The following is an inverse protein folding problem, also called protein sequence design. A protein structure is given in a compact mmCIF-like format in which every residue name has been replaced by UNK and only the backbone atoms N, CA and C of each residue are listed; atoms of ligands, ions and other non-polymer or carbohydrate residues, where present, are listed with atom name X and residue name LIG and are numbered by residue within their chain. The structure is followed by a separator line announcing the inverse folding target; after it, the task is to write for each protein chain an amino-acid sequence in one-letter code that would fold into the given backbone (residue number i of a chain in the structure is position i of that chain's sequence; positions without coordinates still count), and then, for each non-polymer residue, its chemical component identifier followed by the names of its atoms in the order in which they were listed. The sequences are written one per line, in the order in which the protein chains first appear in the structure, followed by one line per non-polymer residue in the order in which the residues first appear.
data_IF_441257110467
#
_entry.id   IF_441257110467
#
_cell.length_a   1.000
_cell.length_b   1.000
_cell.length_c   1.000
_cell.angle_alpha   90.00
_cell.angle_beta   90.00
_cell.angle_gamma   90.00
#
_symmetry.space_group_name_H-M   'P 1'
#
loop_
_entity.id
_entity.type
_entity.pdbx_description
1 polymer ?
#
# COMPACT_ATOMS: atom_id res chain seq x y z
N UNK A 1 0.65 19.76 7.83
CA UNK A 1 -0.55 19.00 9.02
C UNK A 1 -2.21 19.64 7.98
N UNK A 2 -2.12 20.76 7.77
CA UNK A 2 -3.58 21.10 7.74
C UNK A 2 -3.47 21.15 5.80
N UNK A 3 -2.73 20.81 5.15
CA UNK A 3 -2.93 20.70 3.62
C UNK A 3 -2.54 19.40 3.39
N UNK A 4 -2.00 18.17 4.41
CA UNK A 4 -2.29 17.24 4.51
C UNK A 4 -3.40 16.38 4.29
N UNK A 5 -4.52 16.81 5.24
CA UNK A 5 -5.59 16.32 5.99
C UNK A 5 -6.77 17.31 4.90
N UNK A 6 -6.35 18.34 4.47
CA UNK A 6 -7.34 18.63 3.08
C UNK A 6 -6.97 17.86 1.86
N UNK A 7 -5.53 17.29 1.35
CA UNK A 7 -5.07 17.12 0.42
C UNK A 7 -6.07 15.64 0.21
N UNK A 8 -6.13 14.53 1.59
CA UNK A 8 -7.33 13.54 1.83
C UNK A 8 -8.08 13.54 1.32
N UNK A 9 -8.71 14.55 2.17
CA UNK A 9 -10.33 15.24 2.32
C UNK A 9 -10.56 15.29 0.69
N UNK A 10 -10.18 16.01 0.00
CA UNK A 10 -10.57 16.39 -1.40
C UNK A 10 -10.09 15.34 -2.38
N UNK A 11 -9.13 14.95 -1.86
CA UNK A 11 -8.57 13.39 -3.00
C UNK A 11 -9.77 12.61 -2.59
N UNK A 12 -10.35 12.03 -1.64
CA UNK A 12 -11.48 11.42 -1.46
C UNK A 12 -13.29 11.82 -2.18
N UNK A 13 -13.19 13.25 -2.00
CA UNK A 13 -14.31 13.33 -3.05
C UNK A 13 -14.36 13.71 -4.21
N UNK A 14 -12.57 13.77 -5.06
CA UNK A 14 -12.53 13.64 -6.10
C UNK A 14 -12.65 12.12 -6.83
N UNK A 15 -12.29 11.24 -5.75
CA UNK A 15 -12.26 9.72 -6.59
C UNK A 15 -13.73 9.12 -6.51
N UNK A 16 -14.50 9.75 -5.67
CA UNK A 16 -15.84 9.66 -6.30
C UNK A 16 -16.60 10.08 -7.28
N UNK A 17 -16.04 11.15 -8.02
CA UNK A 17 -16.72 12.12 -9.44
C UNK A 17 -16.88 11.00 -10.58
N UNK A 18 -18.05 11.41 -11.57
CA UNK A 18 -17.57 10.31 -12.50
C UNK A 18 -16.20 10.36 -13.23
N UNK A 19 -16.23 9.12 -13.78
CA UNK A 19 -14.67 8.95 -14.87
C UNK A 19 -13.49 7.92 -13.73
N UNK A 20 -13.94 8.55 -12.30
CA UNK A 20 -12.61 8.52 -11.22
C UNK A 20 -12.87 7.47 -10.47
N UNK A 21 -14.34 7.13 -10.10
CA UNK A 21 -14.91 5.98 -9.59
C UNK A 21 -14.92 4.82 -10.03
N UNK A 22 -14.26 4.32 -11.18
CA UNK A 22 -13.88 3.39 -11.82
C UNK A 22 -13.01 2.70 -11.41
N UNK A 23 -12.04 3.54 -10.92
CA UNK A 23 -10.19 3.06 -10.51
C UNK A 23 -10.77 2.62 -9.25
N UNK A 24 -11.67 2.62 -8.07
CA UNK A 24 -12.40 2.73 -6.90
C UNK A 24 -12.86 1.16 -6.94
N UNK A 25 -13.99 1.18 -7.90
CA UNK A 25 -14.57 0.09 -7.71
C UNK A 25 -14.15 -0.88 -8.53
N UNK A 26 -13.34 -1.03 -9.26
CA UNK A 26 -12.62 -1.87 -10.10
C UNK A 26 -11.89 -3.00 -9.20
N UNK A 27 -10.65 -2.28 -8.49
CA UNK A 27 -10.11 -2.86 -7.11
C UNK A 27 -10.89 -4.06 -6.31
N UNK A 28 -12.19 -3.16 -5.81
CA UNK A 28 -13.27 -3.78 -5.22
C UNK A 28 -13.79 -4.99 -5.45
N UNK A 29 -14.24 -4.79 -6.78
CA UNK A 29 -14.89 -6.26 -7.43
C UNK A 29 -13.61 -6.94 -7.48
N UNK A 30 -12.50 -6.78 -8.10
CA UNK A 30 -12.18 -7.75 -8.40
C UNK A 30 -11.05 -8.64 -6.72
N UNK A 31 -10.93 -8.27 -5.89
CA UNK A 31 -10.49 -8.14 -4.64
C UNK A 31 -11.74 -8.96 -3.91
N UNK A 32 -13.27 -8.55 -4.40
CA UNK A 32 -14.58 -9.66 -3.85
C UNK A 32 -14.10 -10.74 -4.34
N UNK A 33 -14.18 -11.10 -5.96
CA UNK A 33 -14.25 -12.02 -6.72
C UNK A 33 -12.58 -13.06 -6.13
N UNK A 34 -11.30 -12.31 -5.68
CA UNK A 34 -10.43 -12.82 -5.61
C UNK A 34 -10.81 -13.74 -3.61
N UNK A 35 -11.50 -13.06 -2.77
CA UNK A 35 -11.89 -13.48 -1.54
C UNK A 35 -12.73 -14.64 -1.63
N UNK A 36 -14.26 -14.56 -2.30
CA UNK A 36 -15.19 -15.33 -2.69
C UNK A 36 -14.51 -16.81 -3.42
N UNK A 37 -13.30 -16.90 -3.90
CA UNK A 37 -12.95 -18.01 -5.03
C UNK A 37 -11.71 -18.59 -3.58
N UNK A 38 -11.06 -17.71 -3.20
CA UNK A 38 -9.91 -18.24 -1.78
C UNK A 38 -11.23 -18.90 -0.79
N UNK A 39 -12.06 -18.52 -0.11
CA UNK A 39 -12.88 -18.98 0.53
C UNK A 39 -13.67 -20.33 -0.26
N UNK A 40 -13.90 -20.38 -1.31
CA UNK A 40 -14.77 -21.55 -1.74
C UNK A 40 -13.27 -22.59 -1.57
N UNK A 41 -12.47 -22.37 -2.31
CA UNK A 41 -10.90 -23.31 -2.27
C UNK A 41 -10.65 -23.73 -0.87
N UNK A 42 -10.76 -22.51 0.46
CA UNK A 42 -10.01 -23.19 1.15
C UNK A 42 -11.40 -24.18 2.24
N UNK A 43 -12.44 -24.06 2.00
CA UNK A 43 -13.70 -24.40 2.51
C UNK A 43 -13.59 -26.42 1.75
N UNK A 44 -13.36 -26.34 0.63
CA UNK A 44 -13.15 -27.28 -0.10
C UNK A 44 -12.23 -28.33 0.33
N UNK A 45 -11.15 -27.90 0.70
CA UNK A 45 -9.57 -28.75 0.32
C UNK A 45 -8.87 -28.55 2.02
N UNK A 46 -9.74 -27.54 2.46
CA UNK A 46 -8.63 -27.19 3.79
C UNK A 46 -8.58 -28.51 4.97
N UNK A 47 -9.54 -29.81 4.91
CA UNK A 47 -9.56 -30.95 5.44
C UNK A 47 -8.74 -31.86 5.16
N UNK A 48 -8.22 -31.68 3.53
CA UNK A 48 -7.24 -32.49 3.30
C UNK A 48 -5.58 -32.17 3.22
N UNK A 49 -5.47 -30.62 3.47
CA UNK A 49 -4.52 -30.04 3.89
C UNK A 49 -3.82 -30.20 5.20
N UNK A 50 -4.57 -30.05 6.42
CA UNK A 50 -4.66 -30.83 7.45
C UNK A 50 -4.25 -31.77 7.67
N UNK A 51 -5.11 -33.06 6.93
CA UNK A 51 -4.35 -34.56 6.91
C UNK A 51 -3.12 -34.63 6.29
N UNK A 52 -2.57 -34.01 5.46
CA UNK A 52 -1.30 -33.61 4.87
C UNK A 52 -0.45 -33.54 5.57
N UNK A 53 -0.87 -32.12 6.28
CA UNK A 53 -0.28 -31.91 7.58
C UNK A 53 0.10 -32.56 8.42
N UNK A 54 -0.51 -33.07 9.49
CA UNK A 54 -0.89 -34.39 10.11
C UNK A 54 -0.04 -35.53 9.63
N UNK A 55 0.06 -36.12 8.35
CA UNK A 55 0.77 -37.30 7.97
C UNK A 55 2.39 -36.98 7.97
N UNK A 56 2.52 -36.08 8.10
CA UNK A 56 4.12 -35.41 8.06
C UNK A 56 4.33 -35.37 9.64
N UNK A 57 3.77 -35.60 10.77
CA UNK A 57 4.00 -35.46 12.03
C UNK A 57 4.56 -36.79 12.15
N UNK A 58 6.38 -36.67 12.61
CA UNK A 58 6.43 -38.57 13.38
C UNK A 58 5.76 -38.89 14.21
N UNK A 59 5.23 -40.29 13.93
CA UNK A 59 4.45 -40.89 15.15
C UNK A 59 5.25 -40.90 16.75
N UNK A 60 6.19 -40.35 17.05
CA UNK A 60 6.62 -40.34 18.26
C UNK A 60 6.23 -38.55 18.95
N UNK A 61 5.71 -37.96 17.99
CA UNK A 61 5.31 -37.12 18.29
C UNK A 61 3.21 -37.37 18.82
N UNK A 62 2.70 -38.11 18.50
CA UNK A 62 1.26 -38.46 18.42
C UNK A 62 0.77 -37.84 19.91
N UNK A 63 1.60 -37.85 21.10
CA UNK A 63 1.26 -37.59 22.16
C UNK A 63 0.63 -36.33 22.48
N UNK A 64 1.45 -35.43 21.03
CA UNK A 64 1.56 -34.15 21.23
C UNK A 64 0.27 -33.33 20.20
N UNK A 65 -0.56 -34.60 19.71
CA UNK A 65 -1.31 -34.69 18.86
C UNK A 65 -2.36 -32.87 19.00
N UNK A 66 -2.83 -32.74 19.85
CA UNK A 66 -3.81 -32.20 20.74
C UNK A 66 -3.16 -30.45 20.68
N UNK A 67 -1.86 -29.95 20.56
CA UNK A 67 -1.49 -28.80 20.32
C UNK A 67 -0.82 -28.94 18.76
N UNK A 68 -0.29 -29.54 18.01
CA UNK A 68 -0.17 -29.58 16.36
C UNK A 68 -1.06 -29.94 15.75
N UNK A 69 -1.97 -30.06 16.20
CA UNK A 69 -3.42 -29.91 15.64
C UNK A 69 -3.91 -27.77 15.48
N UNK A 70 -4.00 -27.34 16.28
CA UNK A 70 -4.37 -25.99 16.41
C UNK A 70 -3.17 -25.32 15.72
N UNK A 71 -2.26 -25.50 16.34
CA UNK A 71 -0.68 -24.61 15.61
C UNK A 71 -0.73 -24.99 13.88
N UNK A 72 -0.96 -26.01 13.20
CA UNK A 72 -1.55 -26.47 11.99
C UNK A 72 -2.53 -26.17 11.20
N UNK A 73 -3.47 -25.60 12.07
CA UNK A 73 -5.02 -25.06 11.72
C UNK A 73 -4.18 -23.48 11.57
N UNK A 74 -3.94 -22.67 13.25
CA UNK A 74 -3.20 -21.44 12.39
C UNK A 74 -2.85 -20.98 11.44
N UNK A 75 -1.17 -22.11 11.42
CA UNK A 75 -0.70 -21.91 10.45
C UNK A 75 -1.23 -21.79 9.44
N UNK A 76 -1.99 -22.33 8.97
CA UNK A 76 -2.76 -22.82 7.37
C UNK A 76 -3.54 -21.32 7.49
N UNK A 77 -4.32 -20.83 8.28
CA UNK A 77 -4.89 -19.79 8.12
C UNK A 77 -4.27 -18.55 7.92
N UNK A 78 -2.92 -18.29 8.79
CA UNK A 78 -1.95 -17.21 8.66
C UNK A 78 -1.51 -17.47 7.48
N UNK A 79 -1.03 -18.54 6.78
CA UNK A 79 -0.32 -18.43 5.25
C UNK A 79 -1.74 -17.90 4.28
N UNK A 80 -2.99 -18.20 4.48
CA UNK A 80 -3.53 -17.87 3.75
C UNK A 80 -3.64 -16.64 3.49
N UNK A 81 -4.07 -16.25 4.79
CA UNK A 81 -3.99 -14.91 5.09
C UNK A 81 -3.68 -13.91 4.44
N UNK A 82 -1.85 -14.13 4.77
CA UNK A 82 -1.47 -13.22 4.24
C UNK A 82 -1.11 -13.47 2.36
N UNK A 83 -0.88 -14.52 1.86
CA UNK A 83 -0.78 -14.69 0.35
C UNK A 83 -2.11 -13.93 0.13
N UNK A 84 -3.58 -14.23 0.52
CA UNK A 84 -4.64 -13.57 -0.38
C UNK A 84 -4.09 -12.04 0.30
N UNK A 85 -4.00 -11.46 1.20
CA UNK A 85 -3.10 -9.93 1.39
C UNK A 85 -2.23 -9.36 0.08
N UNK A 86 -1.16 -10.19 -0.16
CA UNK A 86 -0.14 -10.01 -0.70
C UNK A 86 -0.43 -10.04 -2.40
N UNK A 87 -1.37 -10.89 -2.17
CA UNK A 87 -2.07 -10.97 -3.83
C UNK A 87 -3.31 -9.94 -4.03
N UNK A 88 -3.78 -9.24 -3.11
CA UNK A 88 -4.45 -8.13 -3.19
C UNK A 88 -4.21 -7.03 -3.53
N UNK A 89 -3.17 -6.91 -2.78
CA UNK A 89 -2.25 -5.38 -2.99
C UNK A 89 -1.46 -5.71 -4.18
N UNK A 90 -1.47 -7.01 -4.87
CA UNK A 90 -0.53 -6.66 -6.06
C UNK A 90 -1.58 -6.55 -7.43
N UNK A 91 -2.66 -7.13 -7.30
CA UNK A 91 -3.50 -6.27 -8.04
C UNK A 91 -4.42 -5.34 -7.95
N UNK A 92 -4.14 -4.71 -6.67
CA UNK A 92 -4.80 -3.01 -6.39
C UNK A 92 -3.57 -2.31 -6.96
N UNK A 93 -2.54 -2.63 -7.00
CA UNK A 93 -1.40 -1.53 -7.61
C UNK A 93 -1.43 -0.77 -8.70
N UNK A 94 -1.37 -1.58 -10.07
CA UNK A 94 -2.08 -1.19 -11.43
C UNK A 94 -3.12 0.19 -11.09
N UNK A 95 -4.57 -0.33 -10.40
CA UNK A 95 -5.46 0.29 -10.40
C UNK A 95 -5.03 1.64 -10.13
N UNK A 96 -4.32 1.76 -8.64
CA UNK A 96 -3.97 3.26 -8.00
C UNK A 96 -3.09 3.92 -9.02
N UNK A 97 -2.24 3.23 -10.08
CA UNK A 97 -1.44 3.30 -10.62
C UNK A 97 -1.66 4.67 -11.83
N UNK A 98 -3.15 3.81 -11.98
CA UNK A 98 -3.79 4.56 -12.99
C UNK A 98 -4.44 5.67 -12.25
N UNK A 99 -5.20 5.05 -11.19
CA UNK A 99 -6.09 6.38 -10.43
C UNK A 99 -5.06 7.62 -10.69
N UNK A 100 -3.75 7.47 -9.80
CA UNK A 100 -3.18 8.89 -9.24
C UNK A 100 -2.89 9.28 -11.35
N UNK A 101 -2.45 8.76 -12.01
CA UNK A 101 -2.20 9.21 -13.77
C UNK A 101 -3.79 10.29 -14.08
N UNK A 102 -4.78 9.53 -13.89
CA UNK A 102 -6.11 10.65 -13.93
C UNK A 102 -6.32 11.58 -13.32
N UNK A 103 -6.23 11.70 -11.68
CA UNK A 103 -6.16 12.74 -11.01
C UNK A 103 -5.10 13.69 -11.39
N UNK A 104 -3.86 13.33 -11.79
CA UNK A 104 -2.53 13.75 -12.04
C UNK A 104 -2.88 15.07 -13.12
N UNK A 105 -3.51 14.08 -14.43
CA UNK A 105 -3.91 14.81 -15.60
C UNK A 105 -5.37 15.73 -15.22
N UNK A 106 -6.17 15.62 -14.11
CA UNK A 106 -7.36 16.23 -14.21
C UNK A 106 -6.25 17.41 -13.51
N UNK A 107 -6.07 17.76 -12.40
CA UNK A 107 -5.33 18.43 -12.30
C UNK A 107 -4.69 19.41 -12.42
N UNK A 108 -3.99 19.19 -13.24
CA UNK A 108 -2.61 20.02 -14.27
C UNK A 108 -2.85 20.04 -15.49
N UNK A 109 -4.21 19.57 -16.12
CA UNK A 109 -4.34 19.28 -17.76
C UNK A 109 -3.49 18.74 -18.24
N UNK A 110 -2.26 17.82 -17.83
CA UNK A 110 -1.47 17.43 -18.97
C UNK A 110 -1.10 15.80 -18.35
N UNK A 111 -1.00 14.85 -18.79
CA UNK A 111 -0.61 13.63 -18.52
C UNK A 111 1.04 13.50 -17.85
N UNK A 112 1.06 12.58 -17.16
CA UNK A 112 2.34 12.48 -16.07
C UNK A 112 3.52 12.42 -17.26
N UNK A 113 4.64 12.42 -16.79
CA UNK A 113 5.86 12.20 -17.76
C UNK A 113 6.18 11.58 -18.34
N UNK A 114 6.12 9.95 -18.09
CA UNK A 114 5.83 8.99 -18.51
C UNK A 114 4.56 8.34 -19.11
N UNK A 115 4.37 8.39 -20.53
CA UNK A 115 3.34 7.54 -21.26
C UNK A 115 3.80 6.34 -21.55
N UNK A 116 3.56 5.31 -20.10
CA UNK A 116 3.81 3.63 -20.61
C UNK A 116 1.97 3.06 -21.26
N UNK A 117 2.51 2.30 -22.03
CA UNK A 117 0.91 1.81 -22.30
C UNK A 117 0.88 0.76 -21.14
N UNK A 118 -0.34 0.15 -20.81
CA UNK A 118 -0.97 -0.60 -19.99
C UNK A 118 -0.46 -1.64 -19.49
N UNK A 119 0.33 -2.70 -20.11
CA UNK A 119 0.73 -3.84 -19.61
C UNK A 119 2.07 -3.19 -19.09
N UNK A 120 2.87 -1.99 -19.47
CA UNK A 120 3.95 -2.03 -18.64
C UNK A 120 4.00 -1.24 -17.54
N UNK A 121 2.84 -0.41 -17.19
CA UNK A 121 2.11 0.48 -16.63
C UNK A 121 2.09 -1.06 -14.85
N UNK A 122 1.36 -1.75 -15.38
CA UNK A 122 1.01 -2.78 -14.53
C UNK A 122 2.11 -3.63 -14.04
N UNK A 123 3.15 -4.17 -15.28
CA UNK A 123 4.42 -4.91 -14.88
C UNK A 123 5.44 -4.01 -14.17
N UNK A 124 5.65 -2.88 -14.64
CA UNK A 124 6.11 -1.90 -13.85
C UNK A 124 5.71 -1.45 -12.28
N UNK A 125 4.59 -1.47 -12.10
CA UNK A 125 3.61 -1.12 -10.89
C UNK A 125 4.17 -2.44 -9.77
N UNK A 126 3.98 -3.55 -10.35
CA UNK A 126 4.35 -4.97 -9.43
C UNK A 126 5.62 -4.69 -9.21
N UNK A 127 6.65 -4.56 -9.98
CA UNK A 127 7.69 -4.70 -9.63
C UNK A 127 8.41 -3.52 -8.67
N UNK A 128 7.31 -2.29 -8.80
CA UNK A 128 7.32 -1.37 -7.56
C UNK A 128 7.17 -2.00 -6.34
N UNK A 129 5.94 -2.54 -6.48
CA UNK A 129 5.54 -3.35 -4.86
C UNK A 129 6.61 -4.32 -4.74
N UNK A 130 7.23 -5.24 -4.98
CA UNK A 130 8.19 -5.83 -4.82
C UNK A 130 9.66 -5.17 -4.04
N UNK A 131 9.87 -4.10 -4.94
CA UNK A 131 10.86 -3.25 -4.08
C UNK A 131 10.76 -2.80 -2.46
N UNK A 132 9.27 -1.76 -2.91
CA UNK A 132 8.60 -1.70 -1.43
C UNK A 132 8.59 -3.05 -0.39
N UNK A 133 8.60 -3.78 -0.43
CA UNK A 133 8.69 -5.30 0.10
C UNK A 133 10.26 -5.50 0.97
N UNK A 134 10.55 -5.57 -0.17
CA UNK A 134 12.33 -5.64 0.09
C UNK A 134 12.43 -4.41 0.95
N UNK A 135 12.38 -3.48 0.79
CA UNK A 135 12.40 -2.24 1.72
C UNK A 135 12.28 -2.41 3.24
N UNK A 136 10.63 -2.78 3.30
CA UNK A 136 9.81 -2.96 4.45
C UNK A 136 10.22 -4.46 5.14
N UNK A 137 10.49 -5.02 4.61
CA UNK A 137 10.64 -6.34 5.31
C UNK A 137 11.65 -6.46 6.32
N UNK A 138 12.87 -6.37 6.05
CA UNK A 138 14.39 -5.84 6.74
C UNK A 138 13.81 -5.64 7.56
N UNK A 139 13.32 -3.95 7.81
CA UNK A 139 13.20 -3.15 8.78
C UNK A 139 11.79 -3.32 9.48
N UNK A 140 11.14 -4.25 9.27
CA UNK A 140 10.12 -4.96 10.21
C UNK A 140 10.32 -5.95 11.30
N UNK A 141 11.25 -6.95 10.57
CA UNK A 141 11.81 -7.93 11.38
C UNK A 141 12.68 -7.26 12.23
N UNK A 142 13.38 -5.83 12.02
CA UNK A 142 14.40 -5.37 12.92
C UNK A 142 13.43 -4.84 14.37
N UNK A 143 12.74 -4.05 13.70
CA UNK A 143 11.78 -3.11 14.93
C UNK A 143 11.23 -4.49 15.83
N UNK A 144 10.80 -5.53 15.03
CA UNK A 144 10.10 -6.83 15.53
C UNK A 144 11.37 -7.23 16.86
N UNK A 145 12.61 -7.99 16.34
CA UNK A 145 13.76 -7.92 17.10
C UNK A 145 14.24 -6.76 18.36
N UNK A 146 13.95 -5.66 17.90
CA UNK A 146 14.39 -4.59 19.20
C UNK A 146 13.29 -4.55 20.24
N UNK A 147 11.76 -5.18 19.58
CA UNK A 147 10.94 -5.06 20.93
C UNK A 147 10.97 -6.03 22.31
N UNK A 148 11.97 -7.28 22.20
CA UNK A 148 12.66 -8.17 23.11
C UNK A 148 13.37 -8.01 23.66
N UNK A 149 14.03 -6.77 23.27
CA UNK A 149 15.62 -6.25 23.62
C UNK A 149 15.00 -5.07 25.08
N UNK A 150 15.26 -5.93 26.39
CA UNK A 150 14.93 -5.12 27.45
C UNK A 150 15.62 -3.83 27.77
N UNK A 151 14.89 -2.60 27.72
CA UNK A 151 15.15 -1.46 27.93
C UNK A 151 14.99 -0.56 26.32
N UNK A 152 14.78 -1.40 25.28
CA UNK A 152 14.74 -0.87 24.54
C UNK A 152 12.92 -1.13 23.74
N UNK A 153 12.47 -1.75 23.96
CA UNK A 153 11.35 -1.94 24.06
C UNK A 153 10.06 -1.21 23.72
N UNK A 154 10.49 -0.27 25.41
CA UNK A 154 9.91 0.92 25.83
C UNK A 154 9.63 2.13 24.24
N UNK A 155 10.71 2.00 23.67
CA UNK A 155 10.55 3.12 22.17
C UNK A 155 10.06 2.61 21.35
N UNK A 156 9.74 0.95 21.42
CA UNK A 156 9.34 0.55 20.29
C UNK A 156 8.34 0.82 19.76
N UNK A 157 7.49 1.80 20.43
CA UNK A 157 5.42 1.64 20.11
C UNK A 157 5.27 2.45 19.20
N UNK A 158 6.85 3.99 19.63
CA UNK A 158 6.85 4.72 19.05
C UNK A 158 7.68 5.05 17.57
N UNK A 159 8.42 4.01 17.83
CA UNK A 159 9.31 3.19 16.14
C UNK A 159 8.55 2.89 15.22
N UNK A 160 7.19 1.96 15.60
CA UNK A 160 6.32 1.24 14.96
C UNK A 160 5.71 2.58 14.36
N UNK A 161 5.26 3.14 15.18
CA UNK A 161 4.28 4.64 15.23
C UNK A 161 5.02 5.43 13.96
N UNK A 162 5.89 5.86 14.34
CA UNK A 162 7.10 6.76 13.32
C UNK A 162 7.04 5.79 12.04
N UNK A 163 7.75 4.56 11.45
CA UNK A 163 7.68 4.04 10.95
C UNK A 163 6.54 3.49 10.12
N UNK A 164 5.70 3.32 10.56
CA UNK A 164 4.07 2.73 10.03
C UNK A 164 3.54 4.63 8.89
N UNK A 165 4.27 5.62 10.08
CA UNK A 165 3.59 7.24 9.09
C UNK A 165 4.66 6.81 7.91
N UNK A 166 5.58 6.96 8.34
CA UNK A 166 6.84 6.83 6.85
C UNK A 166 6.35 5.72 5.71
N UNK A 167 6.14 4.30 6.32
CA UNK A 167 5.62 3.42 4.70
C UNK A 167 4.72 4.17 4.38
N UNK A 168 3.21 4.11 5.54
CA UNK A 168 2.05 4.70 4.23
C UNK A 168 2.52 6.17 3.72
N UNK A 169 3.46 7.19 3.52
CA UNK A 169 3.56 8.27 2.78
C UNK A 169 4.37 7.75 1.89
N UNK A 170 5.49 6.83 1.34
CA UNK A 170 6.03 5.83 0.69
C UNK A 170 5.09 5.25 -0.12
N UNK A 171 3.48 4.75 0.87
CA UNK A 171 2.76 3.55 -0.22
C UNK A 171 1.87 4.85 -1.08
N UNK A 172 1.53 5.64 -0.71
CA UNK A 172 0.91 6.61 -1.74
C UNK A 172 1.52 7.97 -2.27
N UNK A 173 2.71 7.90 -1.90
CA UNK A 173 3.36 9.30 -2.91
C UNK A 173 3.88 8.48 -3.81
N UNK A 174 4.05 6.95 -3.62
CA UNK A 174 5.14 6.30 -5.05
C UNK A 174 4.26 6.26 -5.89
N UNK A 175 3.18 6.28 -6.00
CA UNK A 175 2.14 6.15 -7.57
C UNK A 175 2.56 7.35 -8.40
N UNK A 176 1.78 8.92 -8.08
CA UNK A 176 2.38 9.76 -8.73
C UNK A 176 3.85 9.95 -9.14
N UNK A 177 4.98 9.41 -8.25
CA UNK A 177 6.31 9.46 -8.10
C UNK A 177 6.55 8.54 -9.44
N UNK A 178 6.57 7.46 -9.25
CA UNK A 178 6.41 6.37 -10.31
C UNK A 178 5.89 6.43 -12.09
N UNK A 179 4.54 7.29 -12.19
CA UNK A 179 4.71 7.78 -12.78
C UNK A 179 5.34 8.78 -13.43
N UNK A 180 5.87 9.70 -13.16
CA UNK A 180 6.82 10.61 -13.78
C UNK A 180 8.44 10.47 -13.14
N UNK A 181 8.48 8.99 -13.40
CA UNK A 181 9.61 8.19 -13.58
C UNK A 181 10.89 8.69 -12.77
N UNK A 182 10.28 8.78 -11.37
CA UNK A 182 11.03 8.88 -10.21
C UNK A 182 11.34 7.64 -9.90
N UNK A 183 12.46 7.16 -9.64
CA UNK A 183 13.27 6.18 -8.90
C UNK A 183 13.60 5.91 -7.73
N UNK A 184 12.69 5.04 -7.20
CA UNK A 184 12.31 4.23 -5.33
C UNK A 184 13.39 4.92 -4.35
N UNK A 185 14.88 5.38 -5.01
CA UNK A 185 16.01 6.26 -4.37
C UNK A 185 15.61 7.33 -4.39
N UNK A 186 15.34 7.89 -5.57
CA UNK A 186 14.83 9.74 -5.22
C UNK A 186 13.64 9.71 -4.87
N UNK A 187 12.55 8.98 -4.89
CA UNK A 187 11.68 9.39 -3.83
C UNK A 187 11.64 9.26 -2.73
N UNK A 188 12.59 8.36 -2.31
CA UNK A 188 12.94 8.30 -0.87
C UNK A 188 13.79 9.82 -0.52
N UNK A 189 15.21 10.09 -1.40
CA UNK A 189 15.12 11.24 -1.06
C UNK A 189 14.66 12.59 -0.55
N UNK A 190 13.71 12.59 -1.96
CA UNK A 190 12.93 13.50 -1.77
C UNK A 190 11.98 13.90 -0.98
N UNK A 191 11.36 12.37 -0.38
CA UNK A 191 10.49 12.29 1.18
C UNK A 191 11.15 12.69 2.41
N UNK A 192 12.55 12.47 2.31
CA UNK A 192 13.45 13.08 3.45
C UNK A 192 13.55 14.47 3.73
N UNK A 193 14.02 15.04 2.05
CA UNK A 193 14.03 16.53 2.43
C UNK A 193 12.80 17.45 2.86
N UNK A 194 11.35 16.77 3.00
CA UNK A 194 10.63 17.29 3.13
C UNK A 194 9.43 16.19 4.30
N UNK A 195 10.40 15.76 5.29
CA UNK A 195 10.14 14.95 6.28
C UNK A 195 9.05 15.33 7.17
N UNK A 196 8.19 16.36 7.39
CA UNK A 196 6.94 17.17 8.02
C UNK A 196 5.98 16.56 7.33
N UNK A 197 5.71 17.09 5.77
CA UNK A 197 4.58 17.22 5.34
C UNK A 197 4.23 15.44 4.96
N UNK A 198 5.67 13.98 4.45
CA UNK A 198 5.74 13.48 4.47
C UNK A 198 4.88 12.57 5.73
N UNK A 199 5.77 12.93 6.86
CA UNK A 199 5.50 11.80 8.00
C UNK A 199 4.05 12.15 8.59
N UNK A 200 3.54 13.53 8.38
CA UNK A 200 1.99 14.13 8.49
C UNK A 200 1.28 13.33 7.58
N UNK A 201 1.40 13.37 6.33
CA UNK A 201 0.28 12.55 5.66
C UNK A 201 0.28 11.27 6.15
N UNK A 202 1.68 10.63 5.92
CA UNK A 202 1.59 9.41 6.37
C UNK A 202 0.83 8.78 7.70
N UNK A 203 1.21 9.45 8.75
CA UNK A 203 0.95 9.48 9.73
C UNK A 203 -0.93 9.39 9.86
N UNK A 204 -1.24 10.73 9.19
CA UNK A 204 -2.99 10.60 8.76
C UNK A 204 -3.22 9.56 8.55
N UNK A 205 -2.92 8.98 7.01
CA UNK A 205 -2.92 7.57 6.17
C UNK A 205 -2.92 6.45 7.21
N UNK A 206 -1.84 6.45 8.05
CA UNK A 206 -1.43 5.11 9.16
C UNK A 206 -2.81 5.03 10.00
N UNK A 207 -3.28 5.75 10.97
CA UNK A 207 -4.46 6.56 11.72
C UNK A 207 -5.85 5.95 10.85
N UNK A 208 -5.96 6.78 9.78
CA UNK A 208 -7.04 6.34 8.56
C UNK A 208 -7.17 4.75 8.38
N UNK A 209 -6.19 3.76 8.63
CA UNK A 209 -6.40 2.46 8.20
C UNK A 209 -7.03 1.50 9.57
N UNK A 210 -7.35 2.33 10.61
CA UNK A 210 -7.85 1.64 11.87
C UNK A 210 -9.40 1.56 11.73
N UNK A 211 -9.95 2.37 10.50
CA UNK A 211 -11.34 2.46 10.54
C UNK A 211 -11.42 1.70 9.10
N UNK A 212 -11.93 0.59 9.51
CA UNK A 212 -12.30 -0.54 8.35
C UNK A 212 -13.20 0.06 7.04
N UNK A 213 -14.03 0.87 7.21
CA UNK A 213 -15.00 1.15 6.48
C UNK A 213 -14.22 2.73 5.90
N UNK A 214 -13.90 3.43 6.35
CA UNK A 214 -13.04 4.70 5.79
C UNK A 214 -12.00 3.90 4.96
N UNK A 215 -11.38 2.73 5.48
CA UNK A 215 -10.36 2.43 4.42
C UNK A 215 -10.38 1.82 3.07
N UNK A 216 -11.59 1.66 2.84
CA UNK A 216 -12.03 1.36 1.85
C UNK A 216 -12.00 2.50 0.81
N UNK A 217 -12.42 3.72 1.22
CA UNK A 217 -12.25 5.10 0.65
C UNK A 217 -11.18 5.84 0.92
N UNK A 218 -10.42 5.95 1.85
CA UNK A 218 -9.39 6.61 2.13
C UNK A 218 -8.34 5.92 1.66
N UNK A 219 -8.33 4.34 1.06
CA UNK A 219 -7.46 3.93 -0.06
C UNK A 219 -7.02 4.82 -1.28
N UNK A 220 -7.78 4.65 -2.06
CA UNK A 220 -8.15 6.02 -3.25
C UNK A 220 -7.96 7.26 -3.16
N UNK A 221 -8.73 7.61 -2.29
CA UNK A 221 -8.77 9.07 -1.62
C UNK A 221 -7.46 9.52 -1.22
N UNK A 222 -6.46 8.49 -0.20
CA UNK A 222 -5.33 9.01 -0.22
C UNK A 222 -4.32 8.48 -1.48
N UNK A 223 -3.90 7.92 -2.35
CA UNK A 223 -3.85 7.93 -3.45
C UNK A 223 -3.67 9.42 -4.14
N UNK A 224 -5.27 9.94 -4.66
CA UNK A 224 -5.26 10.91 -4.89
C UNK A 224 -4.90 12.20 -4.17
N UNK A 225 -5.04 12.58 -2.85
CA UNK A 225 -3.97 13.03 -2.11
C UNK A 225 -2.78 13.56 -1.91
N UNK A 226 -1.93 11.93 -2.32
CA UNK A 226 -1.10 11.70 -2.65
C UNK A 226 -0.41 12.80 -4.28
N UNK A 227 -1.56 12.66 -4.86
CA UNK A 227 -0.88 13.49 -6.23
C UNK A 227 -0.91 14.82 -5.71
N UNK A 228 -1.98 15.37 -5.22
CA UNK A 228 -1.66 16.70 -4.30
C UNK A 228 -0.64 17.32 -3.82
N UNK A 229 0.36 15.90 -3.08
CA UNK A 229 0.99 16.42 -2.11
C UNK A 229 2.09 16.48 -3.29
N UNK A 230 2.45 15.55 -3.69
CA UNK A 230 3.42 15.29 -5.30
C UNK A 230 3.51 16.59 -5.78
N UNK A 231 2.38 16.99 -6.12
CA UNK A 231 2.60 18.35 -7.46
C UNK A 231 3.49 19.44 -6.50
N UNK A 232 2.62 19.80 -4.99
CA UNK A 232 2.90 20.89 -4.10
C UNK A 232 4.26 20.80 -3.78
N UNK A 233 4.85 19.65 -3.25
CA UNK A 233 6.08 19.36 -2.59
C UNK A 233 7.06 18.83 -2.78
N UNK A 234 7.05 17.92 -3.56
CA UNK A 234 8.04 17.25 -4.09
C UNK A 234 8.73 17.41 -6.19
N UNK A 235 7.83 17.80 -6.69
CA UNK A 235 7.78 18.10 -7.88
C UNK A 235 8.56 18.99 -8.11
N UNK A 236 9.53 19.38 -8.97
CA UNK A 236 10.92 19.73 -9.44
C UNK A 236 10.35 21.54 -10.08
N UNK A 237 11.00 22.41 -9.23
CA UNK A 237 10.53 23.54 -9.16
C UNK A 237 10.35 24.65 -10.54
N UNK A 238 11.76 23.84 -11.50
CA UNK A 238 11.88 23.73 -12.77
C UNK A 238 10.90 23.85 -13.93
N UNK A 239 9.61 22.44 -13.62
CA UNK A 239 9.04 21.79 -14.25
C UNK A 239 7.48 22.60 -13.85
N UNK A 240 7.69 22.87 -12.29
CA UNK A 240 6.42 23.81 -11.82
C UNK A 240 6.64 25.41 -12.55
N UNK A 241 7.82 25.96 -12.74
CA UNK A 241 7.97 26.86 -13.22
C UNK A 241 7.11 27.23 -14.63
N UNK A 242 8.40 26.45 -15.47
CA UNK A 242 7.67 26.38 -16.72
C UNK A 242 5.81 26.03 -17.05
N UNK A 243 5.69 26.08 -16.09
CA UNK A 243 3.86 25.69 -16.35
C UNK A 243 2.94 26.31 -15.81
N UNK A 244 3.52 27.53 -15.17
CA UNK A 244 2.80 28.75 -14.95
C UNK A 244 3.21 29.76 -16.17
N UNK A 245 4.05 29.58 -16.86
CA UNK A 245 4.25 30.55 -17.81
C UNK A 245 3.72 30.43 -18.78
N UNK A 246 3.17 28.88 -19.14
CA UNK A 246 2.00 28.51 -20.09
C UNK A 246 0.47 28.75 -20.28
N UNK A 247 0.32 28.58 -18.94
CA UNK A 247 -0.72 29.02 -18.42
C UNK A 247 -1.53 30.18 -17.81
N UNK A 248 -0.10 31.73 -18.33
CA UNK A 248 -0.20 32.73 -18.19
C UNK A 248 -0.05 33.42 -19.52
N UNK A 249 -0.18 33.34 -20.83
CA UNK A 249 -0.97 33.43 -21.97
C UNK A 249 -2.31 32.54 -22.54
#
# INVERSE_FOLDING_TARGET
MIYSLQAIGRGTRLVLEPGLRRFVIGPVLVNLLLYVTTIYYLVQNFGGWLDYGMAQVPSWLDWLEWLIWPLLVIGLVLIVFFTFTLVSNLIAAPFYGFLAEKVETRLTGRPPADERGWIKTGVDALGRELVKLGYLLPRMALLFVLGFVPGLNVFTPFLWALFSAWMMAIQYLDYPMDNNAVGFGDMRRRLRSRWWPTLTYGGLMSLATWVPVLNLLLLPGGVAGGVMLWDRYYRDPETAANRKLEHGR
#
